data_IF_402285165320
#
_entry.id   IF_402285165320
#
_cell.length_a   1.000
_cell.length_b   1.000
_cell.length_c   1.000
_cell.angle_alpha   90.00
_cell.angle_beta   90.00
_cell.angle_gamma   90.00
#
_symmetry.space_group_name_H-M   'P 1'
#
loop_
_entity.id
_entity.type
_entity.pdbx_description
1 polymer ?
#
# COMPACT_ATOMS: atom_id res chain seq x y z
N UNK A 1 -11.72 10.70 -4.85
CA UNK A 1 -10.54 9.78 -4.23
C UNK A 1 -9.37 10.81 -4.77
N UNK A 2 -8.58 10.80 -3.75
CA UNK A 2 -7.14 11.24 -3.41
C UNK A 2 -6.61 10.53 -2.76
N UNK A 3 -5.21 10.55 -2.90
CA UNK A 3 -4.14 9.83 -2.40
C UNK A 3 -2.81 10.39 -1.64
N UNK A 4 -2.56 9.62 -0.87
CA UNK A 4 -1.50 9.98 0.52
C UNK A 4 -0.39 9.28 0.92
N UNK A 5 0.80 9.49 0.99
CA UNK A 5 1.58 8.53 1.64
C UNK A 5 2.11 9.05 2.54
N UNK A 6 2.63 7.81 3.53
CA UNK A 6 3.28 8.23 5.23
C UNK A 6 4.38 7.48 4.23
N UNK A 7 5.66 8.38 4.56
CA UNK A 7 7.16 7.22 4.62
C UNK A 7 7.61 6.93 6.09
N UNK A 8 8.76 5.75 6.44
CA UNK A 8 9.01 5.51 7.48
C UNK A 8 10.56 4.98 7.22
N UNK A 9 11.42 5.59 7.33
CA UNK A 9 12.87 5.27 7.37
C UNK A 9 13.79 6.70 6.69
N UNK A 10 14.67 6.48 6.03
CA UNK A 10 15.37 7.22 5.52
C UNK A 10 15.31 6.60 4.03
N UNK A 11 15.74 8.00 3.36
CA UNK A 11 15.54 8.26 2.14
C UNK A 11 15.81 7.33 1.32
N UNK A 12 16.40 6.23 1.60
CA UNK A 12 16.90 4.74 -0.06
C UNK A 12 16.42 3.58 0.30
N UNK A 13 15.29 3.29 1.85
CA UNK A 13 14.63 2.32 1.79
C UNK A 13 13.56 1.93 2.50
N UNK A 14 12.64 3.21 2.84
CA UNK A 14 12.24 3.68 4.00
C UNK A 14 10.26 2.65 3.43
N UNK A 15 9.63 1.98 4.30
CA UNK A 15 8.77 1.57 3.88
C UNK A 15 7.64 2.44 4.08
N UNK A 16 6.93 2.76 2.57
CA UNK A 16 5.85 3.62 2.33
C UNK A 16 4.47 2.98 2.63
N UNK A 17 3.87 3.55 3.56
CA UNK A 17 2.19 3.21 2.98
C UNK A 17 1.53 4.35 2.40
N UNK A 18 0.39 3.70 1.47
CA UNK A 18 -0.45 4.30 0.55
C UNK A 18 -1.97 4.46 1.19
N UNK A 19 -2.21 5.62 1.11
CA UNK A 19 -3.75 6.06 1.97
C UNK A 19 -4.68 6.75 0.66
N UNK A 20 -5.92 6.23 0.94
CA UNK A 20 -6.90 6.90 0.10
C UNK A 20 -8.05 7.22 0.64
N UNK A 21 -8.87 8.57 0.07
CA UNK A 21 -9.71 9.23 0.68
C UNK A 21 -10.46 9.80 -0.43
N UNK A 22 -11.66 10.01 -0.16
CA UNK A 22 -12.98 10.38 -1.07
C UNK A 22 -12.55 11.58 -1.36
N UNK A 23 -12.54 12.52 -0.30
CA UNK A 23 -12.58 14.04 0.02
C UNK A 23 -11.20 14.32 -0.02
N UNK A 24 -10.70 15.30 -0.68
CA UNK A 24 -9.51 16.49 -0.82
C UNK A 24 -9.27 16.57 0.75
N UNK A 25 -7.74 16.34 1.38
CA UNK A 25 -7.24 17.24 2.37
C UNK A 25 -6.43 17.73 1.76
N UNK A 26 -6.21 19.19 2.54
CA UNK A 26 -4.76 19.83 1.99
C UNK A 26 -3.55 19.50 2.31
N UNK A 27 -2.22 19.66 2.24
CA UNK A 27 -1.41 18.77 2.52
C UNK A 27 -0.93 19.21 4.11
N UNK A 28 -1.37 20.42 4.47
CA UNK A 28 -0.96 21.18 5.79
C UNK A 28 -2.24 20.18 6.47
N UNK A 29 -3.11 19.75 5.92
CA UNK A 29 -4.58 19.67 7.08
C UNK A 29 -3.62 17.90 7.03
N UNK A 30 -3.51 16.85 6.32
CA UNK A 30 -3.22 15.70 6.25
C UNK A 30 -1.87 15.62 7.08
N UNK A 31 -0.78 16.67 6.99
CA UNK A 31 0.23 16.52 7.71
C UNK A 31 -0.19 16.83 9.27
N UNK A 32 -0.93 17.91 9.68
CA UNK A 32 -1.37 17.55 11.29
C UNK A 32 -2.09 16.45 12.05
N UNK A 33 -3.19 15.53 10.74
CA UNK A 33 -3.50 14.21 11.32
C UNK A 33 -2.05 13.41 11.27
N UNK A 34 -1.27 13.31 10.57
CA UNK A 34 -0.33 12.12 10.68
C UNK A 34 0.57 13.02 12.10
N UNK A 35 0.84 14.11 12.39
CA UNK A 35 1.68 14.24 13.81
C UNK A 35 0.74 13.97 14.66
N UNK A 36 -1.02 14.13 14.87
CA UNK A 36 -1.39 13.48 15.59
C UNK A 36 -1.46 12.33 16.23
N UNK A 37 -1.77 11.93 14.97
CA UNK A 37 -1.62 10.06 15.22
C UNK A 37 -0.37 9.55 15.73
N UNK A 38 0.66 10.00 15.25
CA UNK A 38 1.82 9.50 15.73
C UNK A 38 2.10 9.88 16.66
N UNK A 39 1.92 11.28 17.23
CA UNK A 39 1.96 12.02 19.12
C UNK A 39 1.10 11.12 19.53
N UNK A 40 0.22 9.96 19.24
CA UNK A 40 -0.71 8.86 20.07
C UNK A 40 0.22 7.81 20.06
N UNK A 41 0.48 6.88 18.81
CA UNK A 41 1.03 5.72 18.98
C UNK A 41 2.43 5.51 18.83
N UNK A 42 3.36 6.83 19.21
CA UNK A 42 4.84 6.41 18.88
C UNK A 42 5.13 5.34 20.02
N UNK A 43 4.49 5.68 21.45
CA UNK A 43 4.85 4.86 22.29
C UNK A 43 4.82 3.11 22.77
N UNK A 44 3.69 3.00 21.98
CA UNK A 44 2.60 2.00 22.23
C UNK A 44 1.92 0.70 20.86
N UNK A 45 2.14 1.30 19.59
CA UNK A 45 2.14 0.64 18.78
C UNK A 45 2.17 -0.83 18.35
N UNK A 46 1.93 -1.79 17.64
CA UNK A 46 2.25 -3.11 17.77
C UNK A 46 2.62 -3.73 16.12
N UNK A 47 1.76 -2.49 15.26
CA UNK A 47 2.18 -2.97 13.86
C UNK A 47 3.43 -3.19 13.35
N UNK A 48 3.57 -3.56 12.19
CA UNK A 48 5.40 -4.28 11.63
C UNK A 48 6.13 -2.24 11.75
N UNK A 49 5.29 -1.45 11.58
CA UNK A 49 5.79 -0.40 11.20
C UNK A 49 4.58 1.20 11.93
N UNK A 50 5.44 2.18 12.23
CA UNK A 50 5.17 3.33 12.33
C UNK A 50 4.12 4.29 12.04
N UNK A 51 4.37 3.73 10.00
CA UNK A 51 3.41 4.59 9.39
C UNK A 51 2.73 3.21 9.04
N UNK A 52 2.47 2.42 9.06
CA UNK A 52 0.89 1.53 9.04
C UNK A 52 0.05 1.54 10.35
N UNK A 53 0.74 1.88 11.75
CA UNK A 53 -0.05 2.10 12.79
C UNK A 53 -1.10 3.29 12.44
N UNK A 54 0.24 4.45 11.89
CA UNK A 54 -0.48 5.79 11.61
C UNK A 54 -1.69 5.65 10.43
N UNK A 55 -1.42 4.64 9.63
CA UNK A 55 -2.59 4.19 8.04
C UNK A 55 -3.88 3.83 8.78
N UNK A 56 -3.44 2.90 9.65
CA UNK A 56 -4.53 2.11 10.22
C UNK A 56 -5.45 2.99 11.19
N UNK A 57 -5.06 3.93 12.32
CA UNK A 57 -5.57 5.13 12.94
C UNK A 57 -6.10 6.07 12.01
N UNK A 58 -5.48 6.53 11.17
CA UNK A 58 -6.46 7.53 10.05
C UNK A 58 -7.42 7.03 8.97
N UNK A 59 -7.13 5.15 9.01
CA UNK A 59 -8.56 5.22 8.30
C UNK A 59 -9.71 4.63 9.70
N UNK A 60 -9.37 3.93 10.62
CA UNK A 60 -10.61 4.11 11.94
C UNK A 60 -11.36 5.59 12.15
N UNK A 61 -9.91 6.68 12.20
CA UNK A 61 -10.55 7.76 12.51
C UNK A 61 -10.74 9.09 11.70
N UNK A 62 -10.80 8.50 10.95
CA UNK A 62 -10.76 10.41 9.96
C UNK A 62 -11.42 9.38 8.02
N UNK A 63 -11.36 8.08 8.52
CA UNK A 63 -12.20 7.46 7.25
C UNK A 63 -11.32 7.38 6.06
N UNK A 64 -9.82 6.97 6.06
CA UNK A 64 -8.98 7.04 5.41
C UNK A 64 -9.31 5.76 5.11
N UNK A 65 -8.71 5.21 3.38
CA UNK A 65 -8.52 3.51 3.23
C UNK A 65 -6.81 3.21 3.13
N UNK A 66 -6.54 2.53 3.81
CA UNK A 66 -5.28 2.13 3.85
C UNK A 66 -5.17 1.03 2.88
N UNK A 67 -4.13 1.08 1.73
CA UNK A 67 -3.97 0.46 0.65
C UNK A 67 -2.63 -0.62 1.19
N UNK A 68 -3.60 -1.56 1.58
CA UNK A 68 -2.29 -2.55 2.23
C UNK A 68 -2.37 -4.08 0.44
N UNK A 69 -2.01 -4.99 0.47
CA UNK A 69 -1.54 -5.98 -0.48
C UNK A 69 -2.83 -6.58 -0.52
N UNK A 70 -3.66 -6.76 0.22
CA UNK A 70 -4.57 -7.85 0.54
C UNK A 70 -6.35 -6.75 -0.08
N UNK A 71 -5.76 -5.54 -0.85
CA UNK A 71 -6.63 -4.66 -1.13
C UNK A 71 -6.47 -4.69 -2.75
N UNK A 72 -4.90 -5.47 -3.28
CA UNK A 72 -4.78 -5.60 -4.33
C UNK A 72 -5.03 -6.38 -5.37
N UNK A 73 -6.03 -5.83 -6.47
CA UNK A 73 -6.51 -7.05 -7.35
C UNK A 73 -5.72 -7.48 -8.74
N UNK A 74 -4.67 -7.28 -8.77
CA UNK A 74 -3.65 -7.69 -9.67
C UNK A 74 -2.26 -6.79 -9.23
N UNK A 75 -0.81 -7.67 -9.43
CA UNK A 75 0.13 -6.88 -9.04
C UNK A 75 1.49 -7.57 -9.98
N UNK A 76 1.85 -7.09 -10.53
CA UNK A 76 2.70 -7.37 -12.32
C UNK A 76 4.36 -6.48 -11.99
N UNK A 77 4.83 -7.77 -11.72
CA UNK A 77 6.80 -7.32 -12.13
C UNK A 77 6.57 -7.60 -13.70
N UNK A 78 7.67 -6.46 -14.05
CA UNK A 78 8.02 -5.57 -15.43
C UNK A 78 9.29 -5.57 -15.38
N UNK A 79 10.24 -6.27 -16.75
CA UNK A 79 11.28 -6.33 -17.01
C UNK A 79 11.39 -5.79 -17.93
N UNK A 80 13.00 -5.35 -18.98
CA UNK A 80 13.23 -4.95 -20.15
C UNK A 80 12.72 -6.75 -21.47
N UNK A 81 13.36 -8.17 -20.19
CA UNK A 81 12.67 -9.21 -21.09
C UNK A 81 10.96 -9.44 -20.96
N UNK A 82 10.31 -10.15 -21.79
CA UNK A 82 9.11 -11.16 -21.38
C UNK A 82 9.21 -11.90 -20.52
N UNK A 83 9.89 -12.75 -20.39
CA UNK A 83 9.98 -13.74 -19.28
C UNK A 83 10.06 -13.21 -17.98
N UNK A 84 10.89 -12.08 -17.74
CA UNK A 84 10.83 -11.11 -16.78
C UNK A 84 9.65 -10.42 -16.39
N UNK A 85 8.76 -10.25 -17.47
CA UNK A 85 7.01 -9.58 -17.23
C UNK A 85 6.00 -10.80 -16.88
N UNK A 86 5.83 -10.71 -15.44
CA UNK A 86 4.80 -11.69 -14.81
C UNK A 86 3.67 -11.76 -13.70
N UNK A 87 2.73 -11.85 -13.59
CA UNK A 87 1.87 -11.34 -12.61
C UNK A 87 2.63 -11.91 -11.02
N UNK A 88 2.43 -10.88 -10.33
CA UNK A 88 3.03 -11.90 -8.72
C UNK A 88 1.12 -12.10 -8.36
N UNK A 89 1.27 -12.82 -8.12
CA UNK A 89 0.17 -13.48 -7.00
C UNK A 89 0.67 -13.82 -5.49
N UNK A 90 -0.69 -13.39 -4.59
CA UNK A 90 0.18 -13.69 -3.44
C UNK A 90 -1.24 -14.91 -2.59
N UNK A 91 -1.11 -16.05 -3.38
CA UNK A 91 -1.47 -17.18 -2.52
C UNK A 91 -1.36 -17.35 -1.21
N UNK A 92 -1.77 -17.09 0.05
CA UNK A 92 -1.37 -17.83 1.30
C UNK A 92 -0.22 -17.01 1.69
N UNK A 93 0.28 -16.01 1.58
CA UNK A 93 1.55 -15.24 2.46
C UNK A 93 2.70 -15.77 2.40
N UNK A 94 2.73 -16.42 0.41
CA UNK A 94 3.88 -16.51 -0.28
C UNK A 94 3.85 -15.78 -1.36
N UNK A 95 4.70 -14.86 -2.17
CA UNK A 95 4.87 -14.01 -2.87
C UNK A 95 5.29 -15.44 -4.24
N UNK A 96 4.06 -15.45 -4.85
CA UNK A 96 4.48 -16.82 -5.88
C UNK A 96 3.85 -15.97 -7.49
N UNK A 97 4.96 -16.29 -8.27
CA UNK A 97 5.23 -15.66 -9.33
C UNK A 97 4.01 -16.68 -10.81
N UNK A 98 3.19 -16.23 -10.74
CA UNK A 98 2.69 -16.89 -12.41
C UNK A 98 2.89 -16.08 -13.37
N UNK A 99 3.61 -17.22 -14.44
CA UNK A 99 4.01 -17.06 -15.46
C UNK A 99 2.66 -17.69 -16.57
N UNK A 100 2.19 -16.73 -16.93
CA UNK A 100 1.02 -17.40 -17.70
C UNK A 100 2.24 -17.62 -19.21
N UNK A 101 2.08 -18.49 -19.72
CA UNK A 101 1.89 -18.74 -20.91
C UNK A 101 0.97 -17.63 -21.45
N UNK A 102 1.30 -17.12 -23.01
CA UNK A 102 0.30 -16.15 -23.49
C UNK A 102 -0.99 -16.90 -24.05
N UNK A 103 -1.23 -18.52 -24.17
CA UNK A 103 -2.17 -19.21 -24.86
C UNK A 103 -3.38 -18.89 -23.69
N UNK A 104 -3.43 -18.68 -22.44
CA UNK A 104 -4.59 -18.39 -21.60
C UNK A 104 -5.11 -17.25 -21.43
N UNK A 105 -4.71 -15.99 -22.16
CA UNK A 105 -5.60 -15.03 -22.61
C UNK A 105 -6.55 -14.74 -23.56
N UNK A 106 -6.66 -15.72 -23.82
CA UNK A 106 -7.60 -15.51 -25.52
C UNK A 106 -9.03 -16.28 -24.74
N UNK A 107 -9.22 -16.74 -23.64
CA UNK A 107 -10.14 -17.43 -23.31
C UNK A 107 -11.60 -17.01 -22.70
N UNK A 108 -11.74 -15.82 -22.85
CA UNK A 108 -13.47 -14.96 -22.37
C UNK A 108 -13.58 -14.35 -23.73
N UNK A 109 -14.49 -15.10 -24.54
CA UNK A 109 -15.67 -14.75 -25.00
C UNK A 109 -16.50 -15.24 -25.93
#
# INVERSE_FOLDING_TARGET
MFFYEIHEGDEDLGTAVLLVHERRFEPVEFFALVKKARTLLIESYEEASLAEAIANELARAHGFTHVTDDLLVASVNVDETEEGTFLVSEEAGDRSVFLSRDDDLDREN
#
